data_IF_379651218376
#
_entry.id   IF_379651218376
#
_cell.length_a   1.000
_cell.length_b   1.000
_cell.length_c   1.000
_cell.angle_alpha   90.00
_cell.angle_beta   90.00
_cell.angle_gamma   90.00
#
_symmetry.space_group_name_H-M   'P 1'
#
loop_
_entity.id
_entity.type
_entity.pdbx_description
1 polymer ?
#
# COMPACT_ATOMS: atom_id res chain seq x y z
N UNK A 1 -40.37 -58.39 -22.96
CA UNK A 1 -41.31 -57.06 -22.54
C UNK A 1 -40.37 -56.76 -21.52
N UNK A 2 -40.62 -55.50 -21.39
CA UNK A 2 -38.95 -54.78 -20.55
C UNK A 2 -38.93 -54.22 -19.31
N UNK A 3 -37.91 -53.99 -18.94
CA UNK A 3 -37.62 -53.85 -17.40
C UNK A 3 -37.56 -52.25 -17.58
N UNK A 4 -38.08 -51.65 -16.90
CA UNK A 4 -37.42 -49.98 -16.59
C UNK A 4 -37.37 -50.37 -15.73
N UNK A 5 -35.85 -50.28 -14.96
CA UNK A 5 -35.42 -49.56 -13.53
C UNK A 5 -34.70 -48.13 -13.91
N UNK A 6 -35.42 -47.12 -13.68
CA UNK A 6 -35.35 -45.51 -13.79
C UNK A 6 -34.29 -45.40 -12.71
N UNK A 7 -32.74 -45.45 -12.80
CA UNK A 7 -32.03 -44.82 -11.93
C UNK A 7 -32.06 -43.22 -12.19
N UNK A 8 -32.10 -42.56 -11.06
CA UNK A 8 -32.16 -40.83 -11.42
C UNK A 8 -30.76 -40.64 -10.62
N UNK A 9 -29.76 -41.07 -11.76
CA UNK A 9 -28.20 -40.05 -11.23
C UNK A 9 -28.53 -38.81 -10.96
N UNK A 10 -28.24 -38.32 -10.01
CA UNK A 10 -27.95 -36.67 -9.02
C UNK A 10 -26.21 -36.64 -9.75
N UNK A 11 -26.29 -35.78 -11.06
CA UNK A 11 -24.58 -35.39 -10.72
C UNK A 11 -24.35 -34.17 -10.14
N UNK A 12 -24.24 -34.23 -8.85
CA UNK A 12 -23.32 -33.16 -8.11
C UNK A 12 -22.35 -32.26 -9.10
N UNK A 13 -22.61 -31.34 -9.76
CA UNK A 13 -21.55 -30.50 -10.39
C UNK A 13 -21.04 -29.48 -10.00
N UNK A 14 -19.57 -30.16 -8.93
CA UNK A 14 -19.05 -28.83 -8.43
C UNK A 14 -18.81 -27.73 -9.06
N UNK A 15 -19.05 -26.80 -9.77
CA UNK A 15 -18.30 -25.41 -10.32
C UNK A 15 -17.65 -24.77 -9.17
N UNK A 16 -16.59 -25.53 -8.69
CA UNK A 16 -15.32 -24.38 -7.98
C UNK A 16 -14.93 -23.43 -8.98
N UNK A 17 -15.34 -22.59 -9.39
CA UNK A 17 -14.68 -21.57 -10.06
C UNK A 17 -14.23 -20.79 -9.41
N UNK A 18 -13.02 -20.88 -8.83
CA UNK A 18 -11.92 -20.33 -8.36
C UNK A 18 -11.23 -19.32 -9.45
N UNK A 19 -12.09 -18.23 -9.85
CA UNK A 19 -11.26 -17.02 -10.67
C UNK A 19 -10.31 -16.78 -9.96
N UNK A 20 -8.98 -16.95 -9.90
CA UNK A 20 -7.93 -16.47 -10.32
C UNK A 20 -7.63 -15.53 -10.97
N UNK A 21 -8.07 -13.92 -11.12
CA UNK A 21 -7.87 -13.19 -12.39
C UNK A 21 -6.85 -13.49 -12.06
N UNK A 22 -5.94 -13.68 -13.62
CA UNK A 22 -4.60 -13.49 -13.80
C UNK A 22 -4.57 -11.99 -13.80
N UNK A 23 -4.27 -11.77 -12.59
CA UNK A 23 -3.44 -10.22 -12.42
C UNK A 23 -2.43 -10.43 -13.58
N UNK A 24 -2.43 -9.65 -15.04
CA UNK A 24 -1.34 -9.22 -15.59
C UNK A 24 -0.27 -8.88 -14.73
N UNK A 25 0.87 -9.09 -14.56
CA UNK A 25 2.23 -8.59 -13.97
C UNK A 25 2.63 -7.70 -14.78
N UNK A 26 1.97 -6.62 -14.67
CA UNK A 26 2.90 -5.40 -15.15
C UNK A 26 4.19 -5.84 -14.58
N UNK A 27 5.34 -5.78 -15.61
CA UNK A 27 6.62 -5.92 -14.72
C UNK A 27 7.02 -4.42 -13.73
N UNK A 28 7.31 -4.79 -12.58
CA UNK A 28 7.09 -3.63 -11.95
C UNK A 28 8.80 -2.59 -12.28
N UNK A 29 8.58 -1.40 -13.15
CA UNK A 29 9.92 -0.90 -13.19
C UNK A 29 10.58 -0.08 -12.29
N UNK A 30 10.83 -1.26 -11.10
CA UNK A 30 11.53 -0.23 -10.21
C UNK A 30 12.39 0.83 -10.12
N UNK A 31 13.39 0.99 -11.23
CA UNK A 31 14.22 2.18 -11.29
C UNK A 31 13.33 3.34 -11.63
N UNK A 32 12.36 3.18 -12.15
CA UNK A 32 11.24 4.72 -12.65
C UNK A 32 10.94 5.60 -11.40
N UNK A 33 10.41 5.07 -10.32
CA UNK A 33 10.50 5.28 -8.71
C UNK A 33 11.28 5.87 -8.28
N UNK A 34 12.27 6.50 -8.45
CA UNK A 34 13.65 7.09 -8.53
C UNK A 34 13.21 8.22 -8.08
N UNK A 35 14.02 9.16 -7.18
CA UNK A 35 13.44 10.72 -6.94
C UNK A 35 12.54 10.90 -6.01
N UNK A 36 12.24 11.97 -5.75
CA UNK A 36 11.91 13.10 -4.79
C UNK A 36 10.04 12.30 -4.87
N UNK A 37 9.06 12.22 -3.87
CA UNK A 37 7.90 12.32 -4.33
C UNK A 37 7.17 13.21 -2.96
N UNK A 38 5.88 13.97 -2.99
CA UNK A 38 5.71 14.33 -2.04
C UNK A 38 4.23 13.72 -1.63
N UNK A 39 3.65 13.08 -0.04
CA UNK A 39 2.88 12.48 0.27
C UNK A 39 1.76 13.28 0.19
N UNK A 40 0.41 13.34 -0.42
CA UNK A 40 -0.94 14.02 -0.80
C UNK A 40 -2.07 13.74 0.18
N UNK A 41 -2.60 12.14 0.62
CA UNK A 41 -3.24 12.07 1.49
C UNK A 41 -2.06 10.39 2.44
N UNK A 42 -3.16 9.91 3.43
CA UNK A 42 -2.80 9.01 4.09
C UNK A 42 -4.17 7.97 4.54
N UNK A 43 -4.38 6.94 4.75
CA UNK A 43 -5.13 5.96 4.98
C UNK A 43 -4.72 5.16 5.75
N UNK A 44 -5.22 4.41 6.55
CA UNK A 44 -5.43 3.66 7.90
C UNK A 44 -6.60 2.86 7.97
N UNK A 45 -6.26 1.34 8.93
CA UNK A 45 -6.98 0.92 9.02
C UNK A 45 -7.27 0.56 10.77
N UNK A 46 -6.64 1.48 11.25
CA UNK A 46 -5.94 1.47 12.64
C UNK A 46 -5.59 2.88 12.90
N UNK A 47 -6.60 3.29 13.58
CA UNK A 47 -6.44 5.35 13.81
C UNK A 47 -5.09 5.35 14.89
N UNK A 48 -4.81 4.37 15.48
CA UNK A 48 -3.52 4.67 16.51
C UNK A 48 -2.32 5.35 16.08
N UNK A 49 -2.01 4.23 14.43
CA UNK A 49 -1.12 4.70 13.61
C UNK A 49 -1.23 6.06 12.94
N UNK A 50 -1.81 6.93 13.39
CA UNK A 50 -2.12 7.72 12.20
C UNK A 50 -2.60 9.27 13.17
N UNK A 51 -3.25 9.06 14.45
CA UNK A 51 -3.94 10.12 14.92
C UNK A 51 -3.10 11.07 15.63
N UNK A 52 -2.05 11.04 16.38
CA UNK A 52 -0.94 12.21 16.78
C UNK A 52 -0.41 12.07 15.82
N UNK A 53 0.36 13.70 15.91
CA UNK A 53 1.69 13.86 15.04
C UNK A 53 2.75 12.79 15.09
N UNK A 54 3.26 12.43 16.90
CA UNK A 54 4.06 11.33 17.24
C UNK A 54 3.74 9.68 16.73
N UNK A 55 2.52 9.55 16.45
CA UNK A 55 2.11 8.26 16.14
C UNK A 55 2.64 7.54 15.17
N UNK A 56 3.29 5.99 15.33
CA UNK A 56 4.61 5.31 14.61
C UNK A 56 4.38 5.72 12.94
N UNK A 57 2.89 5.65 12.55
CA UNK A 57 3.14 5.49 10.97
C UNK A 57 2.86 6.74 10.30
N UNK A 58 2.93 7.84 11.29
CA UNK A 58 2.49 9.33 10.89
C UNK A 58 3.47 9.65 10.37
N UNK A 59 4.14 9.33 9.42
CA UNK A 59 5.50 9.98 8.54
C UNK A 59 5.01 10.42 6.94
N UNK A 60 6.00 10.92 6.51
CA UNK A 60 5.83 11.61 5.27
C UNK A 60 6.72 10.77 4.16
N UNK A 61 6.50 10.19 2.84
CA UNK A 61 7.64 9.44 2.35
C UNK A 61 7.82 10.80 1.34
N UNK A 62 9.53 10.79 0.94
CA UNK A 62 9.98 12.21 0.93
C UNK A 62 10.65 12.02 -0.56
N UNK A 63 11.39 10.57 -0.52
CA UNK A 63 12.34 10.07 -1.57
C UNK A 63 12.13 8.56 -1.95
N UNK A 64 12.18 8.03 -2.76
CA UNK A 64 12.35 6.70 -3.13
C UNK A 64 13.69 6.52 -3.85
N UNK A 65 14.78 5.32 -3.68
CA UNK A 65 15.87 5.15 -4.14
C UNK A 65 16.37 3.67 -4.65
N UNK A 66 15.96 2.90 -5.93
CA UNK A 66 16.46 1.84 -5.72
C UNK A 66 17.87 1.55 -6.21
N UNK A 67 18.05 0.35 -5.11
CA UNK A 67 19.27 -0.29 -4.94
C UNK A 67 19.88 -0.52 -6.69
N UNK A 68 20.87 -1.28 -6.85
CA UNK A 68 21.67 -1.99 -8.15
C UNK A 68 21.24 -3.42 -7.95
N UNK A 69 20.86 -3.59 -6.53
CA UNK A 69 20.20 -4.99 -6.07
C UNK A 69 18.90 -5.55 -6.09
N UNK A 70 18.08 -4.51 -6.45
CA UNK A 70 16.60 -4.06 -6.72
C UNK A 70 16.01 -3.83 -4.91
N UNK A 71 16.86 -3.58 -4.24
CA UNK A 71 16.69 -3.08 -2.74
C UNK A 71 15.44 -1.62 -3.14
N UNK A 72 14.59 -1.42 -1.92
CA UNK A 72 14.42 0.21 -2.26
C UNK A 72 14.98 1.06 -0.88
N UNK A 73 15.43 1.79 -0.95
CA UNK A 73 15.67 2.73 0.50
C UNK A 73 14.50 3.62 0.14
N UNK A 74 13.53 3.91 1.37
CA UNK A 74 12.44 4.82 1.19
C UNK A 74 13.04 6.13 2.52
N UNK A 75 12.90 7.29 1.79
CA UNK A 75 13.48 7.99 3.35
C UNK A 75 12.15 8.80 3.11
N UNK A 76 12.21 9.42 4.29
CA UNK A 76 10.55 9.61 4.80
C UNK A 76 11.14 10.84 6.14
N UNK A 77 10.21 11.61 6.37
CA UNK A 77 10.09 12.56 7.36
C UNK A 77 8.85 12.27 8.24
N UNK A 78 9.36 12.63 9.88
CA UNK A 78 8.51 12.52 10.72
C UNK A 78 8.57 13.43 11.69
N UNK A 79 7.70 13.55 12.92
CA UNK A 79 7.54 14.47 14.07
C UNK A 79 8.19 14.12 15.08
N UNK A 80 9.45 14.19 15.44
CA UNK A 80 10.09 13.39 16.69
C UNK A 80 11.12 14.41 17.92
N UNK A 81 11.06 14.36 19.06
CA UNK A 81 11.14 15.28 19.65
C UNK A 81 11.46 16.91 19.39
N UNK A 82 10.00 17.42 19.19
CA UNK A 82 10.19 18.36 18.99
C UNK A 82 10.58 18.96 17.79
N UNK A 83 11.09 18.39 16.61
CA UNK A 83 11.58 18.66 15.53
C UNK A 83 11.19 17.66 14.18
N UNK A 84 11.12 18.34 13.14
CA UNK A 84 11.40 17.40 11.94
C UNK A 84 12.48 16.83 11.99
N UNK A 85 12.28 15.03 11.63
CA UNK A 85 13.60 13.89 11.22
C UNK A 85 13.62 13.43 10.07
N UNK A 86 14.71 12.92 9.27
CA UNK A 86 14.73 12.42 8.44
C UNK A 86 15.27 11.20 8.33
N UNK A 87 14.49 9.67 8.25
CA UNK A 87 15.19 8.62 8.49
C UNK A 87 14.77 7.48 7.14
N UNK A 88 16.44 6.78 6.94
CA UNK A 88 16.06 5.78 5.99
C UNK A 88 15.43 4.80 6.40
N UNK A 89 14.98 3.97 5.70
CA UNK A 89 14.31 2.81 5.53
C UNK A 89 14.83 2.05 4.33
N UNK A 90 15.60 0.76 4.61
CA UNK A 90 16.23 -0.25 4.01
C UNK A 90 15.09 -1.15 3.75
N UNK A 91 14.11 -1.50 2.48
CA UNK A 91 13.13 -2.38 1.71
C UNK A 91 13.93 -3.75 0.90
N UNK A 92 14.05 -4.88 2.03
CA UNK A 92 14.49 -6.23 0.81
C UNK A 92 14.12 -6.18 0.28
N UNK A 93 14.56 -6.51 -1.16
CA UNK A 93 13.68 -7.30 -2.21
C UNK A 93 13.18 -8.35 -1.39
N UNK A 94 11.48 -8.92 -2.51
CA UNK A 94 10.78 -9.96 -2.03
C UNK A 94 10.82 -10.93 -3.34
N UNK A 95 10.00 -11.93 -3.66
CA UNK A 95 10.16 -12.74 -4.43
C UNK A 95 9.36 -11.71 -5.17
N UNK A 96 8.10 -11.32 -4.59
CA UNK A 96 7.05 -10.61 -5.25
C UNK A 96 7.90 -8.98 -5.59
N UNK A 97 7.57 -8.70 -6.97
CA UNK A 97 8.66 -7.49 -6.63
C UNK A 97 7.72 -6.10 -6.47
N UNK A 98 6.92 -5.71 -6.06
CA UNK A 98 5.43 -4.44 -5.65
C UNK A 98 6.21 -4.83 -3.50
N UNK A 99 6.80 -6.07 -3.41
CA UNK A 99 6.47 -6.02 -2.01
C UNK A 99 8.06 -6.18 -0.94
N UNK A 100 8.35 -4.97 -0.52
CA UNK A 100 9.75 -5.09 0.50
C UNK A 100 9.76 -5.74 1.84
N UNK A 101 10.54 -6.26 2.37
CA UNK A 101 10.70 -6.42 4.06
C UNK A 101 11.56 -5.60 4.17
N UNK A 102 10.87 -4.57 5.13
CA UNK A 102 11.15 -3.63 5.79
C UNK A 102 11.39 -3.84 7.87
N UNK A 103 12.31 -3.07 8.40
CA UNK A 103 12.03 -2.94 9.94
C UNK A 103 11.84 -1.26 10.17
N UNK A 104 10.76 -1.26 10.37
CA UNK A 104 9.89 0.37 10.85
C UNK A 104 9.13 0.57 11.59
N UNK A 105 9.08 0.71 12.76
CA UNK A 105 8.37 1.04 14.03
C UNK A 105 6.86 0.19 13.92
N UNK A 106 7.35 -1.17 13.95
CA UNK A 106 6.33 -2.02 13.83
C UNK A 106 6.26 -2.77 12.62
N UNK A 107 5.84 -1.77 12.01
CA UNK A 107 5.64 -2.45 9.85
C UNK A 107 7.03 -3.01 9.69
N UNK A 108 6.78 -4.42 8.97
CA UNK A 108 7.68 -5.84 8.61
C UNK A 108 7.35 -5.43 6.99
N UNK A 109 6.44 -4.89 6.19
CA UNK A 109 6.37 -5.03 4.70
C UNK A 109 5.93 -3.72 4.23
N UNK A 110 6.78 -3.28 3.36
CA UNK A 110 6.15 -2.29 2.79
C UNK A 110 5.52 -2.86 1.02
N UNK A 111 4.61 -2.22 0.54
CA UNK A 111 4.12 -2.53 -0.51
C UNK A 111 3.28 -1.76 -1.48
N UNK A 112 3.83 -1.57 -2.53
CA UNK A 112 3.69 -0.83 -3.68
C UNK A 112 2.59 -1.32 -4.26
N UNK A 113 1.04 -0.55 -3.98
CA UNK A 113 -0.15 -0.76 -4.60
C UNK A 113 -0.29 -0.38 -6.07
N UNK A 114 0.06 0.71 -6.37
CA UNK A 114 -0.02 1.22 -7.78
C UNK A 114 0.58 2.38 -8.53
N UNK A 115 0.99 2.68 -9.69
CA UNK A 115 1.66 3.56 -9.59
C UNK A 115 1.49 3.96 -11.29
N UNK A 116 1.96 5.44 -11.82
CA UNK A 116 2.50 5.45 -13.16
C UNK A 116 3.88 5.75 -13.61
N UNK A 117 4.00 5.84 -12.58
CA UNK A 117 5.41 6.60 -12.11
C UNK A 117 6.01 7.74 -12.36
N UNK A 118 4.66 8.34 -13.02
CA UNK A 118 5.26 10.01 -13.13
C UNK A 118 4.24 10.78 -12.49
N UNK A 119 3.56 10.35 -12.11
CA UNK A 119 2.07 11.33 -11.56
C UNK A 119 1.89 10.98 -10.03
N UNK A 120 1.89 9.44 -9.79
CA UNK A 120 1.25 9.15 -8.55
C UNK A 120 1.99 7.99 -8.25
N UNK A 121 2.19 7.49 -7.27
CA UNK A 121 2.35 5.96 -6.23
C UNK A 121 1.52 5.41 -5.17
N UNK A 122 1.01 4.71 -5.33
CA UNK A 122 0.42 4.33 -3.85
C UNK A 122 1.25 3.15 -3.14
N UNK A 123 1.84 3.68 -1.69
CA UNK A 123 2.48 3.17 -1.04
C UNK A 123 2.10 2.72 0.57
N UNK A 124 1.68 1.03 0.42
CA UNK A 124 1.91 1.15 1.93
C UNK A 124 3.14 0.15 2.98
N UNK A 125 2.38 0.33 4.30
CA UNK A 125 3.22 -0.18 5.12
C UNK A 125 2.50 -0.97 6.13
N UNK A 126 3.27 -2.04 5.70
CA UNK A 126 2.00 -3.00 7.04
C UNK A 126 2.66 -3.56 7.92
N UNK A 127 1.87 -4.18 9.26
CA UNK A 127 2.49 -5.25 10.08
C UNK A 127 1.83 -6.60 9.60
N UNK A 128 2.32 -7.39 9.10
CA UNK A 128 2.25 -8.67 9.01
C UNK A 128 1.86 -10.19 9.83
N UNK A 129 3.09 -9.50 11.02
CA UNK A 129 2.92 -10.80 12.07
C UNK A 129 1.14 -10.58 12.77
N UNK A 130 0.71 -9.74 12.26
CA UNK A 130 -0.13 -9.47 13.42
C UNK A 130 -1.89 -10.27 12.78
N UNK A 131 -2.24 -10.94 13.01
CA UNK A 131 -4.14 -12.02 12.31
C UNK A 131 -5.01 -11.25 11.80
N UNK A 132 -4.45 -9.69 12.45
CA UNK A 132 -5.18 -8.15 11.83
C UNK A 132 -4.38 -7.67 11.71
N UNK A 133 -4.02 -7.65 10.02
CA UNK A 133 -2.89 -6.64 9.69
C UNK A 133 -3.31 -5.69 9.80
N UNK A 134 -2.19 -4.22 10.28
CA UNK A 134 -2.27 -2.71 10.52
C UNK A 134 -1.65 -2.07 9.67
N UNK A 135 -2.32 -1.53 8.29
CA UNK A 135 -1.87 -0.95 7.34
C UNK A 135 -2.16 0.46 7.31
N UNK A 136 -1.12 0.80 6.72
CA UNK A 136 -0.87 2.68 6.76
C UNK A 136 -0.18 2.60 5.07
N UNK A 137 -1.28 3.45 4.43
CA UNK A 137 -1.24 3.60 2.97
C UNK A 137 -1.33 5.14 2.61
N UNK A 138 -0.30 5.27 1.61
CA UNK A 138 0.15 6.60 1.47
C UNK A 138 -0.36 6.94 0.26
N UNK A 139 -0.86 8.23 -0.77
CA UNK A 139 -0.85 8.43 -1.85
C UNK A 139 0.51 9.56 -2.09
N UNK A 140 1.45 9.26 -2.79
CA UNK A 140 2.50 10.09 -3.13
C UNK A 140 2.63 10.61 -4.53
N UNK A 141 2.51 11.80 -4.52
CA UNK A 141 2.67 12.81 -5.55
C UNK A 141 4.22 12.97 -6.30
N UNK A 142 4.46 13.20 -7.67
CA UNK A 142 5.49 13.91 -8.39
C UNK A 142 5.48 15.52 -8.08
N UNK A 143 3.95 15.90 -7.86
CA UNK A 143 4.01 17.24 -7.49
C UNK A 143 2.93 17.42 -7.03
N UNK A 144 2.94 18.59 -6.20
CA UNK A 144 1.80 19.15 -5.08
C UNK A 144 0.72 19.51 -6.13
N UNK A 145 0.07 18.98 -7.22
CA UNK A 145 -1.19 19.25 -8.21
C UNK A 145 -2.18 18.30 -7.67
N UNK A 146 -3.70 19.24 -7.11
CA UNK A 146 -4.84 18.35 -6.89
C UNK A 146 -5.41 17.79 -7.95
N UNK A 147 -5.66 16.60 -7.90
CA UNK A 147 -5.97 15.11 -8.67
C UNK A 147 -7.34 14.91 -7.91
N UNK A 148 -8.26 14.70 -8.38
CA UNK A 148 -9.44 13.72 -7.39
C UNK A 148 -9.67 12.68 -8.42
N UNK A 149 -9.08 12.26 -9.28
CA UNK A 149 -9.26 10.91 -10.05
C UNK A 149 -8.10 9.87 -9.45
N UNK A 150 -6.88 10.95 -9.11
CA UNK A 150 -5.82 9.99 -8.26
C UNK A 150 -6.53 9.39 -7.23
N UNK A 151 -7.19 10.48 -6.42
CA UNK A 151 -7.54 10.20 -5.09
C UNK A 151 -8.71 9.30 -4.73
N UNK A 152 -9.68 9.74 -5.81
CA UNK A 152 -10.90 8.57 -6.33
C UNK A 152 -9.89 7.32 -6.25
N UNK A 153 -8.65 7.15 -7.31
CA UNK A 153 -7.89 5.92 -7.64
C UNK A 153 -7.35 5.28 -6.19
N UNK A 154 -6.92 6.15 -5.20
CA UNK A 154 -6.37 5.70 -4.32
C UNK A 154 -7.27 5.14 -3.46
N UNK A 155 -8.61 5.63 -2.80
CA UNK A 155 -9.10 5.45 -2.28
C UNK A 155 -9.98 3.54 -2.75
N UNK A 156 -9.94 3.43 -4.16
CA UNK A 156 -10.53 2.34 -4.59
C UNK A 156 -9.01 1.54 -4.41
N UNK A 157 -7.67 1.67 -4.19
CA UNK A 157 -6.84 0.86 -3.96
C UNK A 157 -6.75 -0.07 -2.96
N UNK A 158 -6.61 1.11 -1.41
CA UNK A 158 -6.95 0.71 -0.61
C UNK A 158 -7.72 0.05 0.28
N UNK A 159 -9.05 0.27 -0.11
CA UNK A 159 -10.36 0.18 -0.03
C UNK A 159 -10.43 -1.37 0.29
N UNK A 160 -10.09 -2.35 -0.69
CA UNK A 160 -10.68 -3.82 -0.78
C UNK A 160 -9.29 -4.51 -0.23
N UNK A 161 -7.79 -4.02 0.26
CA UNK A 161 -6.73 -4.93 1.38
C UNK A 161 -7.39 -5.14 2.76
N UNK A 162 -8.52 -4.34 3.37
CA UNK A 162 -9.02 -5.24 4.36
C UNK A 162 -10.40 -5.02 4.86
N UNK A 163 -11.61 -5.41 5.06
CA UNK A 163 -13.01 -4.97 5.22
C UNK A 163 -13.41 -4.34 6.58
N UNK A 164 -12.66 -3.71 7.13
CA UNK A 164 -12.91 -2.93 8.08
C UNK A 164 -13.30 -1.45 7.88
N UNK A 165 -13.52 -0.42 8.41
CA UNK A 165 -13.45 0.84 8.44
C UNK A 165 -11.98 1.63 8.35
N UNK A 166 -11.81 2.32 6.93
CA UNK A 166 -10.75 2.65 7.08
C UNK A 166 -11.21 4.87 7.52
N UNK A 167 -9.79 5.24 8.11
CA UNK A 167 -9.49 6.78 8.14
C UNK A 167 -8.77 6.81 7.12
N UNK A 168 -8.92 8.33 6.57
CA UNK A 168 -8.26 9.46 5.61
C UNK A 168 -8.20 10.64 5.91
N UNK A 169 -6.78 10.90 6.08
CA UNK A 169 -6.12 12.33 6.04
C UNK A 169 -5.56 12.97 5.10
N UNK A 170 -6.44 13.75 4.38
CA UNK A 170 -6.37 14.32 3.30
C UNK A 170 -4.76 15.96 3.38
N UNK A 171 -3.51 15.20 2.95
CA UNK A 171 -2.98 16.25 4.25
C UNK A 171 -2.86 17.87 4.04
N UNK A 172 -3.42 18.15 2.56
CA UNK A 172 -3.22 19.37 1.17
C UNK A 172 -4.35 20.00 2.43
N UNK A 173 -5.23 19.67 3.50
CA UNK A 173 -6.20 20.21 4.01
C UNK A 173 -5.91 20.60 5.15
N UNK A 174 -5.10 20.24 6.12
CA UNK A 174 -4.04 20.49 7.13
C UNK A 174 -2.98 21.03 7.49
N UNK A 175 -2.30 21.72 8.14
CA UNK A 175 -1.10 21.87 8.76
C UNK A 175 -0.43 20.76 9.46
N UNK A 176 0.47 20.75 8.35
CA UNK A 176 1.07 19.09 8.79
C UNK A 176 2.53 19.53 9.50
N UNK A 177 2.95 19.09 10.37
CA UNK A 177 4.50 19.02 10.74
C UNK A 177 4.91 18.28 9.78
N UNK A 178 6.17 18.31 9.36
CA UNK A 178 7.40 17.56 8.14
C UNK A 178 6.55 17.52 7.03
N UNK A 179 5.27 18.01 6.37
CA UNK A 179 4.72 18.35 5.34
C UNK A 179 5.89 19.01 4.46
N UNK A 180 6.97 18.68 3.30
CA UNK A 180 7.17 19.81 2.54
C UNK A 180 6.59 19.25 0.91
#
# INVERSE_FOLDING_TARGET
MPCLLLTLGMALVCSVQATDMPQTKQNLELPKLAGTWHSMAMATNNISLMVMVKSALRVHVTSLWPTPVDHLEIVLHRWENNSCVEKKVLGEKTENPKKFKINYMGANEAMLLDTDYDNFLFLCLTDTTTRIQSLMCQYLARVLVEDNEIMKGFIRAFRPLHKRLWYLLDLRKMEEPCHF
#
